data_IF_100249417427
#
_entry.id   IF_100249417427
#
_cell.length_a   1.000
_cell.length_b   1.000
_cell.length_c   1.000
_cell.angle_alpha   90.00
_cell.angle_beta   90.00
_cell.angle_gamma   90.00
#
_symmetry.space_group_name_H-M   'P 1'
#
loop_
_entity.id
_entity.type
_entity.pdbx_description
1 polymer ?
#
# COMPACT_ATOMS: atom_id res chain seq x y z
N UNK A 1 17.69 5.75 -18.01
CA UNK A 1 16.69 4.94 -18.45
C UNK A 1 17.28 3.52 -19.37
N UNK A 2 18.52 4.06 -19.82
CA UNK A 2 19.46 2.64 -20.17
C UNK A 2 19.85 2.02 -19.14
N UNK A 3 20.07 1.86 -18.02
CA UNK A 3 20.38 1.45 -16.52
C UNK A 3 18.97 0.21 -16.08
N UNK A 4 17.84 0.95 -16.14
CA UNK A 4 16.74 0.49 -16.04
C UNK A 4 16.10 -0.47 -17.04
N UNK A 5 16.12 -0.31 -18.23
CA UNK A 5 15.84 -1.37 -19.19
C UNK A 5 17.11 -2.30 -19.70
N UNK A 6 18.22 -1.79 -18.27
CA UNK A 6 18.91 -3.16 -18.60
C UNK A 6 19.19 -4.20 -17.26
N UNK A 7 18.42 -4.11 -16.78
CA UNK A 7 17.50 -5.20 -15.55
C UNK A 7 17.07 -6.56 -15.79
N UNK A 8 16.24 -6.26 -16.99
CA UNK A 8 15.26 -7.59 -17.37
C UNK A 8 16.38 -8.77 -17.32
N UNK A 9 16.72 -9.39 -16.71
CA UNK A 9 17.63 -10.53 -16.73
C UNK A 9 16.57 -11.87 -16.92
N UNK A 10 15.87 -12.58 -17.72
CA UNK A 10 15.74 -14.08 -17.67
C UNK A 10 16.67 -14.69 -17.63
N UNK A 11 16.50 -16.48 -17.13
CA UNK A 11 17.05 -17.24 -16.07
C UNK A 11 16.91 -18.04 -17.44
N UNK A 12 16.49 -17.95 -18.21
CA UNK A 12 15.56 -19.35 -19.63
C UNK A 12 16.13 -18.82 -20.88
N UNK A 13 15.51 -19.75 -21.49
CA UNK A 13 15.30 -18.64 -22.70
C UNK A 13 14.29 -19.10 -23.12
N UNK A 14 13.42 -19.13 -22.54
CA UNK A 14 11.75 -19.37 -22.42
C UNK A 14 10.90 -17.90 -22.31
N UNK A 15 10.34 -17.85 -23.69
CA UNK A 15 9.69 -16.36 -24.15
C UNK A 15 9.02 -15.43 -23.22
N UNK A 16 8.18 -16.05 -22.92
CA UNK A 16 7.30 -15.19 -21.85
C UNK A 16 7.95 -15.12 -20.07
N UNK A 17 9.00 -15.50 -19.87
CA UNK A 17 10.13 -15.33 -18.53
C UNK A 17 10.49 -14.00 -18.71
N UNK A 18 10.32 -13.08 -19.64
CA UNK A 18 10.74 -11.67 -19.85
C UNK A 18 9.60 -11.13 -19.54
N UNK A 19 8.30 -11.30 -20.06
CA UNK A 19 6.93 -10.63 -19.49
C UNK A 19 6.90 -10.62 -17.92
N UNK A 20 7.16 -12.06 -17.61
CA UNK A 20 7.02 -12.57 -16.16
C UNK A 20 7.91 -11.42 -15.19
N UNK A 21 9.24 -10.97 -15.81
CA UNK A 21 10.35 -9.92 -15.28
C UNK A 21 9.60 -8.71 -14.92
N UNK A 22 9.56 -8.52 -16.57
CA UNK A 22 8.97 -7.18 -16.23
C UNK A 22 7.70 -6.70 -15.72
N UNK A 23 6.70 -7.13 -15.57
CA UNK A 23 5.65 -6.86 -14.87
C UNK A 23 5.65 -7.08 -13.51
N UNK A 24 6.51 -7.79 -12.79
CA UNK A 24 6.99 -7.62 -11.37
C UNK A 24 7.98 -6.29 -11.29
N UNK A 25 8.71 -6.04 -11.70
CA UNK A 25 9.66 -5.19 -12.00
C UNK A 25 8.60 -3.56 -12.08
N UNK A 26 7.63 -3.32 -12.96
CA UNK A 26 6.66 -2.49 -12.81
C UNK A 26 5.84 -2.53 -11.76
N UNK A 27 5.31 -3.55 -11.26
CA UNK A 27 4.51 -3.38 -9.88
C UNK A 27 5.12 -3.10 -8.79
N UNK A 28 7.08 -3.40 -8.65
CA UNK A 28 7.73 -2.97 -7.35
C UNK A 28 7.61 -1.26 -7.89
N UNK A 29 8.09 -0.93 -9.38
CA UNK A 29 8.14 0.57 -9.23
C UNK A 29 7.32 1.31 -9.29
N UNK A 30 5.65 0.91 -9.46
CA UNK A 30 4.34 1.45 -8.78
C UNK A 30 4.42 1.07 -7.53
N UNK A 31 4.64 0.67 -6.71
CA UNK A 31 4.34 0.65 -5.21
C UNK A 31 5.68 1.14 -4.92
N UNK A 32 6.84 1.50 -5.37
CA UNK A 32 7.92 2.38 -4.56
C UNK A 32 6.63 4.11 -4.94
N UNK A 33 6.73 4.42 -5.67
CA UNK A 33 5.87 5.64 -6.05
C UNK A 33 4.29 5.98 -5.16
N UNK A 34 3.41 4.74 -4.82
CA UNK A 34 2.32 4.56 -4.21
C UNK A 34 2.95 4.47 -2.82
N UNK A 35 3.67 4.15 -2.76
CA UNK A 35 4.60 4.42 -0.59
C UNK A 35 4.68 6.15 -0.44
N UNK A 36 5.67 6.26 -1.72
CA UNK A 36 5.80 8.10 -1.73
C UNK A 36 5.06 8.70 -1.61
N UNK A 37 3.40 8.84 -2.08
CA UNK A 37 2.23 9.43 -2.45
C UNK A 37 1.42 8.91 -1.06
N UNK A 38 1.89 8.13 -0.62
CA UNK A 38 0.91 8.17 0.97
C UNK A 38 1.88 8.13 1.98
N UNK A 39 3.17 8.35 2.11
CA UNK A 39 4.01 9.29 2.82
C UNK A 39 3.63 10.66 3.05
N UNK A 40 3.76 11.50 1.80
CA UNK A 40 3.41 12.76 1.62
C UNK A 40 2.10 12.79 2.09
N UNK A 41 0.99 12.20 1.71
CA UNK A 41 -0.28 12.27 2.13
C UNK A 41 -0.53 12.16 3.68
N UNK A 42 -0.50 11.78 4.40
CA UNK A 42 0.49 10.95 5.75
C UNK A 42 1.08 12.19 6.75
N UNK A 43 1.61 12.58 5.75
CA UNK A 43 2.46 14.24 6.33
C UNK A 43 1.62 15.12 6.29
N UNK A 44 0.89 15.33 5.14
CA UNK A 44 -0.28 16.50 4.87
C UNK A 44 -1.42 16.88 5.68
N UNK A 45 -2.13 15.14 5.93
CA UNK A 45 -3.40 14.64 6.82
C UNK A 45 -2.74 15.48 8.49
N UNK A 46 -1.60 15.05 8.55
CA UNK A 46 -0.98 15.41 10.13
C UNK A 46 -0.71 16.98 10.48
N UNK A 47 -0.48 17.49 9.40
CA UNK A 47 -0.28 19.27 9.36
C UNK A 47 -1.86 19.43 9.17
N UNK A 48 -3.14 18.50 8.73
CA UNK A 48 -4.07 19.39 8.64
C UNK A 48 -4.65 19.80 7.60
N UNK A 49 -3.72 19.21 6.69
CA UNK A 49 -3.64 20.02 5.04
C UNK A 49 -4.75 18.69 4.19
N UNK A 50 -5.88 18.54 4.74
CA UNK A 50 -6.81 17.53 3.44
C UNK A 50 -6.73 17.56 2.27
N UNK A 51 -6.91 18.95 1.74
CA UNK A 51 -7.05 18.81 -0.07
C UNK A 51 -5.68 18.53 -0.74
N UNK A 52 -4.16 18.86 -0.03
CA UNK A 52 -3.04 18.46 -0.90
C UNK A 52 -3.10 16.61 -0.61
N UNK A 53 -3.72 16.15 0.76
CA UNK A 53 -3.59 14.67 1.11
C UNK A 53 -4.46 14.22 -0.02
N UNK A 54 -5.39 14.58 -0.12
CA UNK A 54 -6.35 13.98 -1.02
C UNK A 54 -5.72 13.94 -2.30
N UNK A 55 -5.03 14.90 -2.92
CA UNK A 55 -4.44 14.77 -4.32
C UNK A 55 -3.55 13.79 -4.56
N UNK A 56 -2.76 13.22 -3.18
CA UNK A 56 -1.97 12.25 -3.56
C UNK A 56 -2.98 11.18 -3.18
N UNK A 57 -3.80 11.05 -2.39
CA UNK A 57 -4.69 9.68 -2.34
C UNK A 57 -5.04 9.41 -3.47
N UNK A 58 -5.95 10.05 -4.58
CA UNK A 58 -6.34 10.64 -5.87
C UNK A 58 -5.40 9.68 -6.67
N UNK A 59 -3.95 10.08 -6.76
CA UNK A 59 -3.12 9.22 -7.77
C UNK A 59 -2.97 8.00 -7.16
N UNK A 60 -2.67 7.66 -5.42
CA UNK A 60 -2.85 6.35 -5.41
C UNK A 60 -3.55 5.12 -5.83
N UNK A 61 -5.14 6.10 -5.68
CA UNK A 61 -5.86 5.21 -6.51
C UNK A 61 -5.63 4.96 -7.90
N UNK A 62 -5.71 6.03 -8.80
CA UNK A 62 -4.93 5.90 -10.33
C UNK A 62 -4.12 4.44 -10.42
N UNK A 63 -3.03 4.75 -9.49
CA UNK A 63 -2.01 3.94 -9.89
C UNK A 63 -1.94 2.44 -9.61
N UNK A 64 -3.18 2.05 -8.27
CA UNK A 64 -3.55 0.75 -8.34
C UNK A 64 -4.63 0.40 -9.11
N UNK A 65 -5.40 1.15 -9.81
CA UNK A 65 -6.24 1.02 -10.80
C UNK A 65 -4.94 0.97 -11.87
N UNK A 66 -3.95 1.18 -12.54
CA UNK A 66 -3.15 0.31 -13.28
C UNK A 66 -2.24 -0.64 -13.14
N UNK A 67 -2.08 -0.90 -11.35
CA UNK A 67 -1.74 -2.12 -11.21
C UNK A 67 -2.63 -3.52 -11.69
N UNK A 68 -3.83 -2.98 -11.39
CA UNK A 68 -4.98 -4.25 -11.62
C UNK A 68 -5.19 -4.42 -12.71
N UNK A 69 -4.94 -3.71 -13.61
CA UNK A 69 -4.94 -3.92 -15.29
C UNK A 69 -3.69 -4.26 -15.86
N UNK A 70 -3.14 -4.00 -14.90
CA UNK A 70 -0.71 -5.25 -14.96
C UNK A 70 -1.68 -6.73 -15.16
N UNK A 71 -2.43 -7.37 -14.44
CA UNK A 71 -2.85 -8.20 -14.65
C UNK A 71 -3.79 -9.11 -15.48
N UNK A 72 -4.14 -8.34 -16.29
CA UNK A 72 -4.86 -8.36 -17.62
C UNK A 72 -3.58 -9.03 -18.46
N UNK A 73 -2.60 -8.06 -19.01
CA UNK A 73 -1.63 -8.79 -19.64
C UNK A 73 -0.98 -9.86 -18.81
N UNK A 74 -0.47 -10.10 -17.79
CA UNK A 74 -0.08 -11.11 -16.81
C UNK A 74 -0.81 -12.17 -17.52
N UNK A 75 -2.40 -12.76 -17.40
CA UNK A 75 -3.29 -13.66 -17.86
C UNK A 75 -3.31 -13.83 -19.16
N UNK A 76 -2.39 -13.45 -20.24
CA UNK A 76 -2.09 -13.98 -21.43
C UNK A 76 -0.97 -15.32 -21.40
N UNK A 77 -0.36 -15.32 -20.27
CA UNK A 77 0.57 -16.55 -19.83
C UNK A 77 -0.45 -17.37 -19.43
N UNK A 78 -0.07 -18.47 -20.71
CA UNK A 78 -0.84 -19.81 -20.13
C UNK A 78 -0.19 -20.83 -18.66
N UNK A 79 -0.90 -21.40 -18.01
CA UNK A 79 0.08 -22.07 -16.73
C UNK A 79 1.00 -23.19 -17.30
N UNK A 80 0.59 -24.03 -18.98
CA UNK A 80 1.88 -24.16 -19.37
C UNK A 80 3.22 -23.42 -19.76
N UNK A 81 2.92 -22.45 -20.41
CA UNK A 81 3.97 -21.20 -20.92
C UNK A 81 5.05 -20.62 -19.05
N UNK A 82 4.04 -20.58 -18.14
CA UNK A 82 4.80 -20.28 -16.62
C UNK A 82 5.56 -21.56 -16.15
N UNK A 83 4.85 -22.94 -16.52
CA UNK A 83 5.87 -24.02 -15.65
C UNK A 83 7.25 -24.35 -16.49
N UNK A 84 7.14 -23.86 -18.04
CA UNK A 84 8.33 -23.85 -18.64
C UNK A 84 9.71 -23.49 -17.69
N UNK A 85 9.41 -22.24 -17.02
CA UNK A 85 10.72 -21.16 -16.07
C UNK A 85 10.69 -21.40 -14.71
N UNK A 86 9.37 -21.84 -14.12
CA UNK A 86 8.98 -21.61 -12.58
C UNK A 86 9.87 -22.48 -12.02
N UNK A 87 10.92 -23.67 -12.51
CA UNK A 87 11.58 -24.25 -11.95
C UNK A 87 12.96 -23.08 -11.63
N UNK A 88 13.37 -22.24 -12.48
CA UNK A 88 13.90 -21.74 -12.54
C UNK A 88 14.11 -20.38 -11.57
N UNK A 89 13.05 -19.97 -11.18
CA UNK A 89 12.51 -19.47 -9.97
C UNK A 89 13.16 -19.49 -8.46
N UNK A 90 13.62 -20.66 -8.64
CA UNK A 90 13.52 -21.44 -7.34
C UNK A 90 12.41 -21.28 -6.69
N UNK A 91 13.16 -20.43 -5.09
CA UNK A 91 11.70 -20.23 -3.77
C UNK A 91 11.26 -18.88 -4.22
N UNK A 92 11.78 -17.94 -5.18
CA UNK A 92 11.13 -16.53 -5.47
C UNK A 92 9.56 -16.49 -5.23
N UNK A 93 9.03 -15.67 -4.40
CA UNK A 93 7.32 -15.55 -4.39
C UNK A 93 7.21 -13.75 -4.14
N UNK A 94 6.02 -13.43 -4.68
CA UNK A 94 5.26 -12.22 -4.60
C UNK A 94 5.15 -12.16 -3.10
N UNK A 95 5.09 -13.04 -2.24
CA UNK A 95 4.57 -12.89 -0.71
C UNK A 95 6.44 -12.38 0.03
N UNK A 96 7.36 -12.23 -1.19
CA UNK A 96 8.38 -12.16 -0.81
C UNK A 96 8.97 -10.07 -0.79
N UNK A 97 7.79 -9.54 -1.73
CA UNK A 97 7.82 -7.87 -1.69
C UNK A 97 7.85 -7.35 -0.55
N UNK A 98 9.21 -6.62 -0.27
CA UNK A 98 8.98 -5.64 0.76
C UNK A 98 8.03 -4.88 0.61
N UNK A 99 7.94 -3.96 -0.03
CA UNK A 99 7.03 -2.68 -0.92
C UNK A 99 5.92 -2.98 -0.28
N UNK A 100 5.06 -4.41 -1.15
CA UNK A 100 4.03 -4.69 -1.01
C UNK A 100 3.56 -5.01 0.27
N UNK A 101 4.48 -5.69 1.48
CA UNK A 101 4.29 -5.73 2.85
C UNK A 101 4.27 -4.29 3.39
N UNK A 102 4.56 -3.48 3.32
CA UNK A 102 5.14 -1.84 3.76
C UNK A 102 4.24 -1.44 3.35
N UNK A 103 3.42 -1.52 1.98
CA UNK A 103 1.69 -0.94 1.87
C UNK A 103 1.25 -1.25 2.38
N UNK A 104 1.14 -2.73 2.75
CA UNK A 104 -0.40 -3.68 3.69
C UNK A 104 0.23 -2.59 5.27
N UNK A 105 1.13 -2.56 5.41
CA UNK A 105 0.96 -2.13 6.98
C UNK A 105 0.76 -0.55 6.97
N UNK A 106 1.01 -0.06 5.92
CA UNK A 106 1.01 1.41 6.00
C UNK A 106 -1.06 1.53 5.72
N UNK A 107 -1.41 0.55 4.86
CA UNK A 107 -2.66 0.61 4.87
C UNK A 107 -3.69 0.13 5.93
N UNK A 108 -3.09 -0.81 7.05
CA UNK A 108 -3.65 -1.20 7.89
C UNK A 108 -3.43 -2.91 8.31
N UNK A 109 -2.98 -3.65 7.18
CA UNK A 109 -2.83 -4.96 7.36
C UNK A 109 -1.58 -5.84 7.80
N UNK A 110 -1.18 -5.34 9.61
CA UNK A 110 -0.71 -5.52 10.10
C UNK A 110 -0.37 -6.95 10.57
N UNK A 111 -0.47 -8.03 9.57
CA UNK A 111 0.39 -8.99 10.07
C UNK A 111 1.81 -9.34 10.41
N UNK A 112 2.83 -9.68 11.74
CA UNK A 112 3.86 -9.61 11.82
C UNK A 112 4.80 -10.76 11.26
N UNK A 113 3.74 -11.80 10.69
CA UNK A 113 4.21 -12.78 10.07
C UNK A 113 5.27 -12.92 8.99
N UNK A 114 4.72 -11.79 7.93
CA UNK A 114 5.60 -11.42 7.10
C UNK A 114 6.94 -10.46 6.97
N UNK A 115 7.44 -10.54 8.37
CA UNK A 115 8.64 -9.80 8.64
C UNK A 115 9.81 -10.90 8.30
N UNK A 116 9.29 -11.83 8.31
CA UNK A 116 10.20 -13.04 8.59
C UNK A 116 10.90 -13.21 7.07
N UNK A 117 9.96 -12.94 5.93
CA UNK A 117 10.11 -13.04 4.40
C UNK A 117 12.22 -12.09 4.39
N UNK A 118 11.86 -11.42 5.03
CA UNK A 118 13.34 -10.14 4.96
C UNK A 118 14.48 -10.78 5.91
N UNK A 119 15.51 -11.12 5.52
CA UNK A 119 16.71 -10.85 6.33
C UNK A 119 16.62 -9.76 7.55
N UNK A 120 17.16 -10.60 8.73
CA UNK A 120 17.02 -9.87 9.80
C UNK A 120 18.67 -8.72 9.74
N UNK A 121 18.35 -7.55 9.53
CA UNK A 121 19.50 -6.19 9.67
C UNK A 121 19.30 -5.62 8.02
N UNK A 122 18.30 -6.40 7.14
CA UNK A 122 17.93 -5.77 6.15
C UNK A 122 17.40 -4.35 5.80
N UNK A 123 17.91 -3.89 4.96
CA UNK A 123 17.06 -2.20 5.15
C UNK A 123 16.09 -2.48 4.72
N UNK A 124 15.29 -3.57 3.70
CA UNK A 124 14.18 -4.09 3.54
C UNK A 124 13.18 -4.29 4.50
N UNK A 125 13.93 -5.22 5.86
CA UNK A 125 13.21 -5.70 6.93
C UNK A 125 12.92 -4.42 8.07
N UNK A 126 14.13 -3.24 8.46
CA UNK A 126 13.58 -2.41 8.54
C UNK A 126 12.89 -1.27 8.72
N UNK A 127 12.28 -0.95 6.94
CA UNK A 127 11.47 -0.57 6.54
C UNK A 127 9.95 -1.10 6.67
N UNK A 128 10.07 -2.10 6.82
CA UNK A 128 9.21 -3.03 7.38
C UNK A 128 8.33 -2.96 8.73
N UNK A 129 9.68 -2.85 9.88
CA UNK A 129 9.29 -3.02 10.88
C UNK A 129 8.86 -1.54 11.45
N UNK A 130 9.36 -0.58 10.77
CA UNK A 130 8.93 1.01 11.00
C UNK A 130 7.57 0.92 10.33
N UNK A 131 7.73 0.59 9.14
CA UNK A 131 5.44 0.59 8.74
C UNK A 131 4.88 -0.40 9.60
N UNK A 132 5.51 -1.46 10.35
CA UNK A 132 4.35 -2.17 11.32
C UNK A 132 4.29 -1.66 12.82
N UNK A 133 5.17 -0.72 13.02
CA UNK A 133 5.06 0.08 13.84
C UNK A 133 4.46 1.32 13.93
N UNK A 134 4.43 1.85 12.90
CA UNK A 134 4.20 3.40 12.74
C UNK A 134 2.17 3.29 12.79
N UNK A 135 1.80 4.39 12.59
CA UNK A 135 0.18 4.78 12.89
C UNK A 135 0.00 4.39 11.14
N UNK A 136 -1.35 3.79 10.90
CA UNK A 136 -1.70 3.46 9.58
C UNK A 136 -2.37 5.07 9.12
N UNK A 137 -2.48 5.08 7.78
CA UNK A 137 -2.99 6.40 6.93
C UNK A 137 -4.41 6.69 7.92
N UNK A 138 -4.80 5.79 8.14
CA UNK A 138 -6.53 5.66 8.36
C UNK A 138 -6.52 5.60 9.50
N UNK A 139 -5.57 5.78 10.61
CA UNK A 139 -5.38 6.14 12.33
C UNK A 139 -5.12 7.33 12.03
N UNK A 140 -4.25 8.28 11.31
CA UNK A 140 -3.59 9.47 11.10
C UNK A 140 -5.67 10.39 10.53
N UNK A 141 -6.15 9.92 9.44
CA UNK A 141 -7.67 10.36 9.32
C UNK A 141 -8.49 10.75 10.35
N UNK A 142 -8.67 9.39 11.48
CA UNK A 142 -9.49 9.56 12.45
C UNK A 142 -8.71 10.33 13.81
N UNK A 143 -7.61 10.95 13.61
CA UNK A 143 -6.96 11.39 14.65
C UNK A 143 -7.59 13.24 14.33
N UNK A 144 -7.47 13.15 12.67
CA UNK A 144 -7.94 14.30 11.98
C UNK A 144 -9.65 14.32 12.37
N UNK A 145 -10.01 13.91 12.25
CA UNK A 145 -11.52 13.89 12.36
C UNK A 145 -11.82 14.03 13.84
N UNK A 146 -11.34 13.65 14.62
CA UNK A 146 -11.39 13.71 16.87
C UNK A 146 -10.84 15.09 16.63
N UNK A 147 -9.60 15.89 15.87
CA UNK A 147 -9.33 17.60 16.19
C UNK A 147 -10.48 18.28 15.45
N UNK A 148 -11.14 17.46 14.59
CA UNK A 148 -12.07 18.78 14.20
C UNK A 148 -13.66 18.80 14.70
N UNK A 149 -13.41 17.78 15.90
CA UNK A 149 -15.14 18.05 17.17
C UNK A 149 -15.50 16.74 16.68
N UNK A 150 -15.39 15.80 15.54
CA UNK A 150 -16.11 14.43 15.75
C UNK A 150 -15.41 13.27 17.33
N UNK A 151 -16.87 12.91 17.78
CA UNK A 151 -16.36 12.15 19.21
C UNK A 151 -16.03 10.91 18.76
N UNK A 152 -14.59 10.95 18.24
CA UNK A 152 -14.07 9.65 17.82
C UNK A 152 -12.71 9.05 19.50
N UNK A 153 -13.21 7.75 19.67
CA UNK A 153 -12.35 7.81 21.18
C UNK A 153 -10.99 7.43 20.45
N UNK A 154 -9.84 8.29 21.76
CA UNK A 154 -8.19 7.58 21.03
C UNK A 154 -8.13 6.49 21.08
N UNK A 155 -8.69 5.54 21.77
CA UNK A 155 -8.42 4.14 21.45
C UNK A 155 -8.90 3.60 19.60
N UNK A 156 -9.57 4.33 19.09
CA UNK A 156 -9.80 3.96 17.75
C UNK A 156 -8.82 4.41 16.99
N UNK A 157 -7.40 5.24 17.24
CA UNK A 157 -6.34 5.92 16.46
C UNK A 157 -5.34 5.75 16.82
N UNK A 158 -5.02 5.93 18.46
CA UNK A 158 -3.78 5.76 19.26
C UNK A 158 -4.47 4.04 19.44
N UNK A 159 -3.57 2.74 18.52
CA UNK A 159 -3.71 1.99 18.96
C UNK A 159 -2.45 1.37 19.19
N UNK A 160 -1.80 0.21 20.04
CA UNK A 160 -0.52 -0.54 20.03
C UNK A 160 -0.32 -1.09 18.60
N UNK A 161 0.98 -0.85 18.08
CA UNK A 161 1.77 -1.40 17.06
C UNK A 161 1.15 -3.11 16.91
N UNK A 162 0.88 -3.75 15.14
CA UNK A 162 0.47 -4.43 15.06
C UNK A 162 -1.59 -4.70 15.72
N UNK A 163 -2.05 -4.12 16.14
CA UNK A 163 -3.17 -4.35 16.82
C UNK A 163 -3.70 -4.21 15.50
N UNK A 164 -5.10 -4.92 14.79
CA UNK A 164 -6.14 -4.47 14.07
C UNK A 164 -6.78 -3.50 14.05
N UNK A 165 -7.53 -2.81 13.45
CA UNK A 165 -8.43 -1.77 13.17
C UNK A 165 -10.00 -2.57 13.87
N UNK A 166 -10.69 -1.90 14.95
CA UNK A 166 -11.59 -2.95 15.54
C UNK A 166 -12.99 -1.78 14.92
N UNK A 167 -14.24 -2.37 14.84
CA UNK A 167 -15.77 -1.77 14.87
C UNK A 167 -15.72 -0.77 15.76
N UNK A 168 -16.68 0.53 15.36
CA UNK A 168 -16.72 1.37 16.33
C UNK A 168 -17.73 2.51 15.98
N UNK A 169 -18.86 2.12 16.45
CA UNK A 169 -20.33 2.86 16.33
C UNK A 169 -19.60 4.37 16.30
N UNK A 170 -18.80 4.88 17.26
CA UNK A 170 -18.46 6.40 16.88
C UNK A 170 -17.56 6.31 15.71
N UNK A 171 -16.98 5.77 15.15
CA UNK A 171 -16.51 6.18 13.99
C UNK A 171 -17.28 6.01 13.10
N UNK A 172 -18.05 5.08 12.99
CA UNK A 172 -19.21 5.05 11.79
C UNK A 172 -20.17 6.03 11.91
N UNK A 173 -20.53 6.58 13.04
CA UNK A 173 -21.26 8.27 13.51
C UNK A 173 -20.62 8.73 12.48
N UNK A 174 -19.48 8.99 13.27
CA UNK A 174 -18.67 10.79 12.64
C UNK A 174 -18.82 10.31 10.77
N UNK A 175 -18.45 9.25 10.77
CA UNK A 175 -18.01 9.46 9.26
C UNK A 175 -20.04 9.45 8.69
N UNK A 176 -20.87 9.18 8.93
CA UNK A 176 -22.21 9.64 8.61
C UNK A 176 -22.80 10.85 8.95
N UNK A 177 -21.81 11.55 9.79
CA UNK A 177 -22.26 12.93 9.51
C UNK A 177 -21.49 13.72 8.91
N UNK A 178 -20.21 13.05 8.41
CA UNK A 178 -19.75 13.28 7.00
C UNK A 178 -20.86 13.62 6.12
N UNK A 179 -20.84 12.22 5.92
CA UNK A 179 -21.56 11.81 4.63
C UNK A 179 -23.15 13.13 4.32
N UNK A 180 -23.24 13.04 5.32
CA UNK A 180 -25.08 13.89 5.90
C UNK A 180 -24.68 15.91 5.40
N UNK A 181 -23.65 15.80 5.52
CA UNK A 181 -23.03 17.60 5.32
C UNK A 181 -22.18 17.44 4.82
N UNK A 182 -22.03 17.49 3.77
CA UNK A 182 -20.89 17.53 2.74
C UNK A 182 -20.46 18.81 2.44
N UNK A 183 -21.26 19.38 2.45
CA UNK A 183 -20.79 21.12 2.28
C UNK A 183 -19.95 21.38 3.45
N UNK A 184 -20.33 21.31 4.60
CA UNK A 184 -19.81 21.39 6.01
C UNK A 184 -18.24 20.85 6.12
N UNK A 185 -17.92 19.36 5.46
CA UNK A 185 -17.59 18.68 5.73
C UNK A 185 -16.61 18.24 4.50
N UNK A 186 -16.53 19.00 3.81
CA UNK A 186 -15.86 18.80 2.51
C UNK A 186 -14.88 18.18 1.78
N UNK A 187 -13.64 18.67 3.10
CA UNK A 187 -12.24 17.88 2.93
C UNK A 187 -11.92 16.92 3.22
N UNK A 188 -12.78 16.27 4.72
CA UNK A 188 -13.25 15.13 4.74
C UNK A 188 -13.71 13.85 4.26
N UNK A 189 -15.14 14.59 3.35
CA UNK A 189 -15.45 13.39 2.50
C UNK A 189 -14.56 13.39 1.14
N UNK A 190 -13.91 14.11 0.88
CA UNK A 190 -12.78 13.63 -0.13
C UNK A 190 -11.63 12.64 0.02
N UNK A 191 -11.74 12.96 1.31
CA UNK A 191 -10.69 10.99 1.68
C UNK A 191 -11.63 9.69 2.16
N UNK A 192 -12.79 9.92 2.32
CA UNK A 192 -13.69 8.99 1.99
C UNK A 192 -13.89 8.20 1.02
#
# INVERSE_FOLDING_TARGET
LKELLGCQRPLTGEHDELLFVILHQTMELWMKQTLHEIDAAQAEIRAGNLVPAYKNLARVSRIQAVMTQTWDILSTMTPADYLNFRAALGTSSGFQSAQFRTLEYRLGIKDPMFLRFQPEGSDERRAMEDAFAAPTLYDDVLAQLAKAGFDIPRSAYERPAGTPYAESEAVEAAWLAVYRDVETHWPFYQLA
#
